data_IF_342413045306
#
_entry.id   IF_342413045306
#
_cell.length_a   1.000
_cell.length_b   1.000
_cell.length_c   1.000
_cell.angle_alpha   90.00
_cell.angle_beta   90.00
_cell.angle_gamma   90.00
#
_symmetry.space_group_name_H-M   'P 1'
#
loop_
_entity.id
_entity.type
_entity.pdbx_description
1 polymer ?
#
# COMPACT_ATOMS: atom_id res chain seq x y z
N UNK A 1 58.49 31.02 -62.38
CA UNK A 1 57.22 29.65 -62.99
C UNK A 1 57.38 28.85 -61.64
N UNK A 2 55.37 29.05 -60.64
CA UNK A 2 54.57 28.07 -60.43
C UNK A 2 54.69 26.92 -60.23
N UNK A 3 54.55 27.53 -58.61
CA UNK A 3 52.98 26.75 -58.37
C UNK A 3 53.18 25.07 -58.04
N UNK A 4 52.92 24.30 -56.75
CA UNK A 4 51.36 24.51 -55.78
C UNK A 4 52.18 23.40 -54.50
N UNK A 5 51.45 24.24 -53.65
CA UNK A 5 50.78 23.77 -52.57
C UNK A 5 50.20 22.55 -52.38
N UNK A 6 50.31 21.51 -51.74
CA UNK A 6 49.12 20.58 -50.74
C UNK A 6 49.39 20.19 -49.37
N UNK A 7 49.24 20.70 -48.55
CA UNK A 7 49.53 20.47 -47.16
C UNK A 7 47.61 19.84 -47.15
N UNK A 8 47.72 18.17 -46.61
CA UNK A 8 46.36 17.90 -46.05
C UNK A 8 47.00 16.85 -44.46
N UNK A 9 46.31 18.03 -43.39
CA UNK A 9 46.36 17.50 -42.32
C UNK A 9 44.77 16.60 -41.72
N UNK A 10 45.32 15.50 -41.20
CA UNK A 10 44.51 15.03 -40.75
C UNK A 10 43.62 15.29 -39.45
N UNK A 11 42.72 15.93 -39.65
CA UNK A 11 41.90 16.58 -38.57
C UNK A 11 41.15 14.92 -38.26
N UNK A 12 41.15 14.75 -36.84
CA UNK A 12 40.39 13.53 -36.19
C UNK A 12 39.24 14.22 -35.50
N UNK A 13 38.58 14.48 -36.19
CA UNK A 13 36.85 14.49 -35.57
C UNK A 13 36.74 13.87 -34.59
N UNK A 14 36.89 13.86 -33.03
CA UNK A 14 36.40 13.97 -31.94
C UNK A 14 34.90 14.04 -31.81
N UNK A 15 33.70 13.16 -32.22
CA UNK A 15 32.50 14.16 -31.75
C UNK A 15 32.41 13.46 -30.52
N UNK A 16 32.77 14.60 -29.26
CA UNK A 16 32.00 14.60 -27.87
C UNK A 16 30.59 14.67 -28.21
N UNK A 17 29.77 13.83 -28.27
CA UNK A 17 28.23 13.75 -27.46
C UNK A 17 28.64 14.50 -26.32
N UNK A 18 28.08 15.89 -26.30
CA UNK A 18 28.14 16.38 -24.68
C UNK A 18 26.72 15.59 -24.57
N UNK A 19 26.59 14.79 -23.63
CA UNK A 19 25.33 14.26 -22.86
C UNK A 19 25.16 15.74 -22.12
N UNK A 20 24.02 16.53 -22.38
CA UNK A 20 23.50 17.52 -21.62
C UNK A 20 22.91 16.56 -20.38
N UNK A 21 23.82 17.26 -19.30
CA UNK A 21 23.17 17.13 -18.11
C UNK A 21 21.49 16.92 -18.10
N UNK A 22 20.90 15.99 -18.41
CA UNK A 22 19.42 15.91 -17.91
C UNK A 22 19.63 17.13 -16.39
N UNK A 23 18.78 18.31 -16.70
CA UNK A 23 18.72 18.73 -15.75
C UNK A 23 17.55 18.12 -14.34
N UNK A 24 18.30 17.64 -13.72
CA UNK A 24 16.85 16.93 -12.31
C UNK A 24 15.98 18.29 -11.83
N UNK A 25 15.78 19.14 -12.74
CA UNK A 25 14.69 20.60 -12.63
C UNK A 25 13.08 20.17 -12.69
N UNK A 26 12.95 19.14 -13.28
CA UNK A 26 11.64 18.40 -13.46
C UNK A 26 11.17 17.99 -12.07
N UNK A 27 11.72 17.91 -10.85
CA UNK A 27 10.91 16.92 -9.37
C UNK A 27 10.09 18.52 -8.67
N UNK A 28 10.14 19.84 -9.59
CA UNK A 28 9.31 20.52 -9.06
C UNK A 28 8.19 21.16 -9.85
N UNK A 29 6.81 20.16 -9.76
CA UNK A 29 5.74 20.24 -9.99
C UNK A 29 5.07 20.23 -9.00
N UNK A 30 4.94 20.55 -8.15
CA UNK A 30 4.50 20.48 -6.26
C UNK A 30 2.98 21.39 -6.71
N UNK A 31 2.41 21.05 -7.05
CA UNK A 31 0.91 21.17 -7.52
C UNK A 31 0.17 20.80 -6.98
N UNK A 32 -0.53 20.76 -5.45
CA UNK A 32 -1.98 20.54 -5.53
C UNK A 32 -2.78 19.57 -6.12
N UNK A 33 -2.43 18.48 -6.07
CA UNK A 33 -2.74 17.16 -6.80
C UNK A 33 -4.02 16.07 -5.72
N UNK A 34 -4.59 15.54 -6.47
CA UNK A 34 -6.31 15.11 -5.39
C UNK A 34 -4.91 13.96 -4.60
N UNK A 35 -5.50 14.10 -3.01
CA UNK A 35 -4.24 12.46 -2.57
C UNK A 35 -5.11 11.49 -3.04
N UNK A 36 -4.25 10.25 -3.86
CA UNK A 36 -4.69 9.24 -4.31
C UNK A 36 -4.01 8.38 -3.58
N UNK A 37 -5.00 7.34 -3.12
CA UNK A 37 -4.89 6.41 -2.51
C UNK A 37 -4.91 4.70 -3.12
N UNK A 38 -3.68 4.28 -4.10
CA UNK A 38 -3.95 2.82 -4.80
C UNK A 38 -4.59 2.10 -4.12
N UNK A 39 -5.56 0.98 -4.55
CA UNK A 39 -5.44 -0.02 -4.31
C UNK A 39 -5.44 -1.71 -5.53
N UNK A 40 -4.80 -2.24 -4.72
CA UNK A 40 -5.06 -3.90 -5.57
C UNK A 40 -5.73 -4.77 -5.00
N UNK A 41 -6.83 -5.08 -5.51
CA UNK A 41 -7.45 -6.41 -5.06
C UNK A 41 -7.34 -7.95 -5.53
N UNK A 42 -6.94 -8.38 -4.63
CA UNK A 42 -6.58 -9.83 -4.39
C UNK A 42 -8.16 -10.93 -4.28
N UNK A 43 -9.07 -11.27 -5.04
CA UNK A 43 -10.36 -12.07 -5.51
C UNK A 43 -9.78 -13.52 -4.91
N UNK A 44 -10.35 -13.87 -3.53
CA UNK A 44 -9.99 -15.44 -3.57
C UNK A 44 -10.67 -16.08 -4.01
N UNK A 45 -9.53 -16.93 -4.75
CA UNK A 45 -10.45 -18.33 -5.45
C UNK A 45 -10.89 -19.24 -5.19
N UNK A 46 -11.60 -19.19 -3.79
CA UNK A 46 -12.29 -20.50 -2.97
C UNK A 46 -13.76 -19.59 -3.19
N UNK A 47 -14.15 -18.72 -3.80
CA UNK A 47 -15.11 -18.12 -3.44
C UNK A 47 -15.50 -17.05 -4.49
N UNK A 48 -14.54 -16.83 -5.60
CA UNK A 48 -14.88 -16.05 -6.68
C UNK A 48 -14.67 -16.83 -7.91
N UNK A 49 -15.14 -16.07 -9.31
CA UNK A 49 -14.17 -16.68 -10.31
C UNK A 49 -13.91 -15.09 -10.91
N UNK A 50 -13.22 -16.09 -12.36
CA UNK A 50 -12.45 -15.11 -13.13
C UNK A 50 -13.16 -13.80 -13.65
N UNK A 51 -14.92 -14.17 -14.21
CA UNK A 51 -15.36 -13.29 -14.53
C UNK A 51 -16.08 -12.11 -13.11
N UNK A 52 -15.66 -12.44 -12.40
CA UNK A 52 -15.21 -11.56 -10.82
C UNK A 52 -14.59 -10.15 -10.94
N UNK A 53 -13.57 -10.86 -11.62
CA UNK A 53 -12.40 -9.67 -11.82
C UNK A 53 -12.45 -8.67 -12.83
N UNK A 54 -13.61 -8.95 -13.53
CA UNK A 54 -13.70 -8.16 -14.73
C UNK A 54 -14.27 -6.67 -14.35
N UNK A 55 -13.89 -5.64 -15.41
CA UNK A 55 -14.05 -4.40 -14.77
C UNK A 55 -15.73 -3.83 -14.75
N UNK A 56 -16.59 -5.18 -15.60
CA UNK A 56 -18.29 -4.94 -15.73
C UNK A 56 -18.71 -5.78 -14.58
N UNK A 57 -17.74 -6.01 -13.77
CA UNK A 57 -17.94 -7.73 -12.69
C UNK A 57 -19.74 -6.83 -11.71
N UNK A 58 -20.25 -7.11 -10.91
CA UNK A 58 -20.75 -6.57 -9.72
C UNK A 58 -19.95 -6.88 -8.82
N UNK A 59 -19.12 -6.92 -8.65
CA UNK A 59 -17.55 -6.48 -7.59
C UNK A 59 -17.18 -5.21 -7.70
N UNK A 60 -16.40 -5.22 -8.99
CA UNK A 60 -16.27 -3.84 -9.29
C UNK A 60 -17.28 -3.06 -9.23
N UNK A 61 -18.53 -3.22 -9.19
CA UNK A 61 -19.58 -1.70 -9.43
C UNK A 61 -19.41 -1.62 -7.92
N UNK A 62 -19.56 -2.47 -6.84
CA UNK A 62 -19.95 -3.16 -5.61
C UNK A 62 -18.54 -1.81 -5.10
N UNK A 63 -17.10 -2.78 -5.55
CA UNK A 63 -16.20 -1.81 -5.11
C UNK A 63 -16.05 -0.32 -5.33
N UNK A 64 -16.24 -0.11 -6.72
CA UNK A 64 -16.46 1.50 -6.51
C UNK A 64 -17.43 2.51 -5.79
N UNK A 65 -18.40 1.86 -5.56
CA UNK A 65 -19.35 2.29 -4.79
C UNK A 65 -19.15 2.55 -3.07
N UNK A 66 -18.00 1.19 -2.62
CA UNK A 66 -17.42 1.27 -1.35
C UNK A 66 -16.48 2.48 -1.20
N UNK A 67 -15.71 2.42 -2.12
CA UNK A 67 -14.70 3.06 -2.40
C UNK A 67 -15.46 5.10 -2.29
N UNK A 68 -16.93 5.50 -2.82
CA UNK A 68 -17.18 6.25 -2.88
C UNK A 68 -17.83 6.71 -1.53
N UNK A 69 -18.28 5.84 -0.80
CA UNK A 69 -18.69 6.42 0.65
C UNK A 69 -17.37 6.49 1.81
N UNK A 70 -15.96 5.60 1.27
CA UNK A 70 -15.17 5.67 2.18
C UNK A 70 -14.46 7.18 2.19
N UNK A 71 -14.68 7.79 0.91
CA UNK A 71 -13.85 8.69 0.20
C UNK A 71 -14.74 10.31 1.00
N UNK A 72 -16.34 9.88 1.22
CA UNK A 72 -16.81 10.94 2.02
C UNK A 72 -16.77 10.53 3.28
N UNK A 73 -16.45 9.38 4.18
CA UNK A 73 -16.59 9.40 5.38
C UNK A 73 -14.70 9.65 5.68
N UNK A 74 -13.77 9.35 5.36
CA UNK A 74 -12.30 10.14 5.62
C UNK A 74 -12.67 11.67 5.03
N UNK A 75 -12.93 12.16 3.89
CA UNK A 75 -13.39 13.74 3.91
C UNK A 75 -13.73 14.43 5.17
N UNK A 76 -14.91 13.70 5.58
CA UNK A 76 -15.59 14.25 6.68
C UNK A 76 -14.61 14.27 8.08
N UNK A 77 -13.78 13.03 8.11
CA UNK A 77 -12.79 12.99 9.37
C UNK A 77 -11.77 14.05 9.37
N UNK A 78 -10.99 14.07 7.91
CA UNK A 78 -9.57 14.34 7.98
C UNK A 78 -9.71 15.83 7.54
N UNK A 79 -10.75 16.17 6.73
CA UNK A 79 -10.92 17.47 5.92
C UNK A 79 -9.60 17.14 4.96
N UNK A 80 -9.47 16.63 4.47
CA UNK A 80 -8.71 16.04 3.21
C UNK A 80 -9.58 15.47 2.14
N UNK A 81 -9.24 15.85 0.84
CA UNK A 81 -9.79 14.90 -0.09
C UNK A 81 -8.67 13.98 -0.91
N UNK A 82 -9.50 12.83 -0.36
CA UNK A 82 -8.96 11.52 -0.81
C UNK A 82 -9.42 10.81 -1.73
N UNK A 83 -8.82 10.51 -2.74
CA UNK A 83 -9.50 9.24 -3.99
C UNK A 83 -9.01 7.94 -4.06
N UNK A 84 -9.86 6.58 -3.95
CA UNK A 84 -9.65 5.24 -4.31
C UNK A 84 -9.07 5.27 -5.70
N UNK A 85 -7.74 4.70 -5.84
CA UNK A 85 -7.96 3.98 -7.56
C UNK A 85 -7.33 2.71 -7.09
N UNK A 86 -8.62 1.93 -7.86
CA UNK A 86 -7.64 0.35 -7.96
C UNK A 86 -7.12 0.43 -8.99
N UNK A 87 -5.88 -0.22 -8.51
CA UNK A 87 -4.47 -0.53 -9.10
C UNK A 87 -4.76 -1.54 -10.67
N UNK A 88 -5.26 -3.11 -9.40
CA UNK A 88 -5.45 -4.13 -9.67
C UNK A 88 -6.57 -4.88 -9.66
N UNK A 89 -7.76 -5.43 -9.95
CA UNK A 89 -8.51 -6.34 -9.35
C UNK A 89 -8.03 -7.75 -10.27
N UNK A 90 -7.83 -8.75 -9.09
CA UNK A 90 -7.45 -9.75 -10.22
C UNK A 90 -7.40 -11.00 -9.38
N UNK A 91 -8.31 -12.55 -9.97
CA UNK A 91 -8.24 -13.76 -8.72
C UNK A 91 -7.24 -13.64 -8.66
N UNK A 92 -6.57 -14.17 -6.83
CA UNK A 92 -5.91 -15.14 -6.65
C UNK A 92 -5.51 -16.60 -7.76
N UNK A 93 -4.17 -16.40 -7.61
CA UNK A 93 -3.97 -17.81 -8.61
C UNK A 93 -4.39 -19.11 -7.82
N UNK A 94 -3.61 -20.31 -8.11
CA UNK A 94 -4.33 -21.70 -7.61
C UNK A 94 -3.52 -22.25 -6.36
N UNK A 95 -2.25 -21.30 -6.07
CA UNK A 95 -1.30 -21.45 -5.48
C UNK A 95 -1.56 -20.58 -3.82
N UNK A 96 -1.59 -19.59 -4.25
CA UNK A 96 -2.42 -18.28 -3.30
C UNK A 96 -3.91 -18.67 -2.72
N UNK A 97 -4.76 -19.35 -3.74
CA UNK A 97 -5.96 -19.86 -3.03
C UNK A 97 -5.99 -20.86 -2.42
N UNK A 98 -5.02 -21.90 -2.78
CA UNK A 98 -4.73 -23.23 -1.61
C UNK A 98 -4.32 -22.64 -0.30
N UNK A 99 -3.41 -21.47 -0.25
CA UNK A 99 -2.86 -21.20 0.87
C UNK A 99 -3.90 -20.43 1.42
N UNK A 100 -4.89 -19.94 1.01
CA UNK A 100 -5.55 -18.90 1.46
C UNK A 100 -6.87 -19.68 2.53
N UNK A 101 -7.12 -20.99 1.71
CA UNK A 101 -7.90 -22.19 1.94
C UNK A 101 -7.14 -22.81 3.46
N UNK A 102 -5.69 -23.22 2.90
CA UNK A 102 -5.42 -23.68 4.41
C UNK A 102 -5.40 -22.86 5.87
N UNK A 103 -5.40 -21.47 5.81
CA UNK A 103 -5.71 -20.78 6.44
C UNK A 103 -7.16 -20.22 7.18
N UNK A 104 -7.73 -21.25 6.56
CA UNK A 104 -9.51 -21.20 7.02
C UNK A 104 -9.80 -22.70 7.71
N UNK A 105 -10.09 -22.51 8.47
CA UNK A 105 -10.12 -23.25 9.38
C UNK A 105 -12.04 -23.99 8.86
N UNK A 106 -11.48 -25.21 8.48
CA UNK A 106 -13.28 -25.90 8.38
C UNK A 106 -13.84 -26.19 9.68
N UNK A 107 -15.10 -25.81 9.51
CA UNK A 107 -15.88 -25.62 11.17
C UNK A 107 -16.16 -26.93 10.97
N UNK A 108 -16.61 -27.55 12.51
CA UNK A 108 -16.90 -29.09 12.70
C UNK A 108 -18.74 -29.06 12.95
N UNK A 109 -19.24 -29.71 12.52
CA UNK A 109 -20.83 -29.93 12.75
C UNK A 109 -21.71 -29.01 12.32
N UNK A 110 -21.17 -28.70 11.14
CA UNK A 110 -21.76 -27.51 10.48
C UNK A 110 -21.96 -25.97 10.52
N UNK A 111 -20.70 -25.31 11.75
CA UNK A 111 -20.18 -23.98 11.93
C UNK A 111 -19.60 -23.81 10.53
N UNK A 112 -20.01 -22.19 10.26
CA UNK A 112 -19.08 -21.94 9.06
C UNK A 112 -17.61 -22.03 9.35
N UNK A 113 -16.93 -21.90 8.03
CA UNK A 113 -15.38 -22.06 7.89
C UNK A 113 -14.93 -20.19 8.36
N UNK A 114 -13.75 -20.17 8.85
CA UNK A 114 -13.48 -19.32 9.31
C UNK A 114 -11.78 -18.97 9.00
N UNK A 115 -11.46 -17.82 8.13
CA UNK A 115 -10.84 -17.31 7.62
C UNK A 115 -9.46 -16.40 8.61
N UNK A 116 -8.78 -16.91 9.18
CA UNK A 116 -7.95 -16.31 10.05
C UNK A 116 -7.22 -14.91 10.10
N UNK A 117 -7.44 -13.87 10.03
CA UNK A 117 -7.10 -12.93 9.20
C UNK A 117 -5.88 -12.40 9.15
N UNK A 118 -5.20 -12.31 10.11
CA UNK A 118 -4.23 -11.84 10.84
C UNK A 118 -2.76 -12.92 9.98
N UNK A 119 -3.17 -13.94 9.92
CA UNK A 119 -2.43 -15.06 9.38
C UNK A 119 -2.46 -14.72 7.75
N UNK A 120 -3.37 -14.44 6.94
CA UNK A 120 -3.70 -14.24 5.62
C UNK A 120 -2.91 -12.40 5.46
N UNK A 121 -3.04 -11.73 6.28
CA UNK A 121 -2.57 -10.62 5.71
C UNK A 121 -0.80 -10.28 6.14
N UNK A 122 -0.17 -11.34 6.91
CA UNK A 122 1.28 -11.62 7.52
C UNK A 122 1.61 -11.68 5.76
N UNK A 123 0.85 -13.35 5.27
CA UNK A 123 1.89 -13.59 4.53
C UNK A 123 1.62 -12.93 2.92
N UNK A 124 0.55 -12.26 2.76
CA UNK A 124 0.53 -11.56 1.79
C UNK A 124 1.40 -10.42 1.92
N UNK A 125 1.81 -9.65 3.19
CA UNK A 125 2.54 -8.73 3.14
C UNK A 125 3.94 -9.65 2.97
N UNK A 126 4.09 -10.80 3.08
CA UNK A 126 5.67 -11.36 2.82
C UNK A 126 5.99 -11.46 1.21
N UNK A 127 4.81 -12.21 0.29
CA UNK A 127 4.45 -12.60 -0.78
C UNK A 127 5.06 -11.00 -1.89
N UNK A 128 4.29 -10.00 -1.27
CA UNK A 128 4.01 -8.53 -1.87
C UNK A 128 5.70 -7.92 -1.82
N UNK A 129 6.29 -8.02 -0.86
CA UNK A 129 7.57 -7.62 -0.81
C UNK A 129 8.77 -8.01 -2.56
N UNK A 130 8.45 -8.81 -3.09
CA UNK A 130 8.48 -9.37 -4.15
C UNK A 130 8.18 -8.63 -5.35
N UNK A 131 7.12 -8.13 -4.95
CA UNK A 131 6.52 -7.16 -5.98
C UNK A 131 7.06 -6.03 -7.28
N UNK A 132 7.14 -6.15 -8.48
CA UNK A 132 8.03 -5.04 -8.93
C UNK A 132 7.50 -3.36 -8.39
N UNK A 133 5.90 -3.51 -8.26
CA UNK A 133 5.58 -2.35 -8.07
C UNK A 133 4.73 -2.44 -7.22
N UNK A 134 4.02 -1.98 -6.06
CA UNK A 134 3.22 -2.18 -4.73
C UNK A 134 2.09 -0.77 -4.86
N UNK A 135 0.89 -1.45 -4.39
CA UNK A 135 -0.16 -0.20 -4.29
C UNK A 135 0.25 0.27 -3.13
N UNK A 136 -0.51 1.09 -2.53
CA UNK A 136 -0.84 1.79 -0.94
C UNK A 136 -0.95 0.84 -0.26
N UNK A 137 -2.59 0.01 -0.70
CA UNK A 137 -3.03 -0.96 0.22
C UNK A 137 -3.12 -2.62 -1.45
N UNK A 138 -3.09 -3.53 -0.29
CA UNK A 138 -3.23 -4.75 -1.10
C UNK A 138 -4.35 -5.55 -0.39
N UNK A 139 -5.70 -5.30 -0.94
CA UNK A 139 -6.41 -5.74 -0.50
C UNK A 139 -7.17 -7.09 -0.16
N UNK A 140 -7.15 -7.92 0.21
CA UNK A 140 -7.87 -9.67 0.02
C UNK A 140 -9.31 -9.16 -0.02
N UNK A 141 -9.61 -9.74 -1.18
CA UNK A 141 -11.68 -9.86 -0.80
C UNK A 141 -11.91 -11.34 -0.80
N UNK A 142 -12.76 -11.61 0.31
CA UNK A 142 -13.10 -13.04 0.22
C UNK A 142 -14.78 -13.28 0.63
N UNK A 143 -15.43 -14.22 0.48
CA UNK A 143 -16.99 -14.86 0.82
C UNK A 143 -16.56 -15.50 1.84
N UNK A 144 -15.19 -15.66 2.64
CA UNK A 144 -15.53 -16.08 3.80
C UNK A 144 -15.56 -15.26 5.04
N UNK A 145 -16.06 -15.90 6.36
CA UNK A 145 -16.55 -15.21 7.57
C UNK A 145 -14.67 -15.09 8.32
N UNK A 146 -14.33 -13.90 8.90
CA UNK A 146 -12.72 -13.97 9.55
C UNK A 146 -13.28 -14.03 11.00
N UNK A 147 -11.87 -14.24 11.29
CA UNK A 147 -11.13 -14.16 12.99
C UNK A 147 -10.84 -13.71 13.10
N UNK A 148 -10.01 -13.04 13.99
CA UNK A 148 -8.41 -12.78 14.56
C UNK A 148 -8.97 -12.67 16.26
N UNK A 149 -7.67 -13.57 16.83
CA UNK A 149 -7.96 -13.86 18.56
C UNK A 149 -9.39 -13.98 18.78
N UNK A 150 -9.90 -13.24 19.85
CA UNK A 150 -11.48 -14.20 20.01
C UNK A 150 -12.90 -13.19 19.33
N UNK A 151 -12.48 -12.47 18.28
CA UNK A 151 -13.45 -11.63 17.16
C UNK A 151 -13.54 -12.43 16.41
N UNK A 152 -14.53 -13.07 16.25
CA UNK A 152 -15.50 -13.93 15.10
C UNK A 152 -16.18 -12.39 14.36
N UNK A 153 -16.80 -13.64 12.82
CA UNK A 153 -17.52 -12.49 11.65
C UNK A 153 -16.92 -11.19 12.02
N UNK A 154 -15.54 -11.02 11.72
CA UNK A 154 -14.89 -9.72 10.98
C UNK A 154 -15.56 -9.98 9.66
N UNK A 155 -15.72 -8.38 9.33
CA UNK A 155 -16.18 -7.61 7.83
C UNK A 155 -14.82 -7.14 7.11
N UNK A 156 -14.14 -6.96 8.06
CA UNK A 156 -12.40 -6.60 7.74
C UNK A 156 -11.74 -6.26 8.30
N UNK A 157 -10.44 -6.40 8.22
CA UNK A 157 -9.09 -6.67 8.96
C UNK A 157 -7.67 -5.78 8.31
N UNK A 158 -7.05 -4.80 8.93
CA UNK A 158 -6.10 -4.41 8.69
C UNK A 158 -5.15 -4.53 9.82
N UNK A 159 -3.87 -4.88 9.47
CA UNK A 159 -2.50 -4.84 10.73
C UNK A 159 -1.43 -3.93 11.15
N UNK A 160 -1.49 -3.20 9.88
CA UNK A 160 -0.48 -2.11 9.68
C UNK A 160 -0.58 -0.70 10.18
N UNK A 161 0.36 0.02 10.66
CA UNK A 161 -0.29 1.19 11.17
C UNK A 161 1.56 2.39 9.77
N UNK A 162 1.53 1.65 8.38
CA UNK A 162 2.24 2.32 7.52
C UNK A 162 1.73 2.87 6.41
N UNK A 163 0.84 3.60 6.44
CA UNK A 163 -0.42 3.99 5.02
C UNK A 163 0.74 5.07 4.18
N UNK A 164 0.60 5.31 2.93
CA UNK A 164 1.59 6.37 3.02
C UNK A 164 3.20 5.83 2.70
N UNK A 165 3.72 5.19 3.76
CA UNK A 165 5.19 4.81 3.62
C UNK A 165 5.65 3.47 3.34
N UNK A 166 4.65 2.21 3.16
CA UNK A 166 4.42 1.05 3.00
C UNK A 166 3.55 0.57 2.38
N UNK A 167 3.40 -0.49 1.61
CA UNK A 167 1.79 -1.16 1.31
C UNK A 167 1.41 -1.57 2.43
N UNK A 168 0.08 -1.30 2.90
CA UNK A 168 -0.68 -2.35 3.80
C UNK A 168 -1.75 -3.11 3.35
N UNK A 169 -1.26 -4.43 3.68
CA UNK A 169 -2.17 -5.52 3.38
C UNK A 169 -4.09 -5.12 4.42
N UNK A 170 -4.77 -5.30 3.62
CA UNK A 170 -6.06 -5.37 3.99
C UNK A 170 -6.91 -6.63 3.83
N UNK A 171 -7.79 -6.97 4.92
CA UNK A 171 -8.83 -7.81 4.21
C UNK A 171 -10.42 -7.56 4.33
N UNK A 172 -11.31 -7.87 3.53
CA UNK A 172 -12.43 -7.36 3.46
C UNK A 172 -13.10 -8.66 3.10
N UNK A 173 -14.74 -8.35 3.70
CA UNK A 173 -15.34 -10.04 3.09
C UNK A 173 -16.68 -9.12 2.46
N UNK A 174 -16.66 -9.82 1.46
CA UNK A 174 -17.59 -9.10 0.28
C UNK A 174 -18.72 -9.72 0.81
N UNK A 175 -19.71 -8.86 0.44
CA UNK A 175 -21.13 -8.71 0.60
C UNK A 175 -22.35 -8.50 -0.96
N UNK A 176 -22.36 -8.92 -1.21
CA UNK A 176 -23.29 -8.79 -2.50
C UNK A 176 -24.68 -8.02 -2.47
N UNK A 177 -25.00 -8.24 -0.84
CA UNK A 177 -26.41 -7.76 -1.27
C UNK A 177 -26.34 -6.86 0.32
N UNK A 178 -25.24 -6.73 0.80
CA UNK A 178 -25.41 -5.53 2.16
C UNK A 178 -24.70 -4.12 1.72
N UNK A 179 -25.36 -3.01 2.74
CA UNK A 179 -24.91 -1.86 2.13
C UNK A 179 -23.39 -1.22 2.27
N UNK A 180 -23.48 -0.87 0.68
CA UNK A 180 -22.11 -0.09 0.41
C UNK A 180 -21.87 0.76 1.36
N UNK A 181 -22.94 1.76 2.13
CA UNK A 181 -22.39 2.78 3.13
C UNK A 181 -21.71 2.22 4.47
N UNK A 182 -21.84 0.70 4.59
CA UNK A 182 -21.50 0.08 6.05
C UNK A 182 -20.12 -0.30 6.11
N UNK A 183 -20.04 -0.87 4.69
CA UNK A 183 -18.62 -1.25 4.14
C UNK A 183 -17.64 -0.04 4.00
N UNK A 184 -18.27 0.58 3.24
CA UNK A 184 -17.52 2.07 2.84
C UNK A 184 -16.79 2.77 3.99
N UNK A 185 -17.74 2.87 5.28
CA UNK A 185 -17.19 3.63 6.39
C UNK A 185 -16.63 2.21 6.88
N UNK A 186 -16.23 0.45 7.05
CA UNK A 186 -15.49 0.25 7.78
C UNK A 186 -14.30 0.20 6.38
N UNK A 187 -14.24 0.62 5.80
CA UNK A 187 -12.93 0.99 4.60
C UNK A 187 -12.12 2.11 5.37
N UNK A 188 -13.09 3.25 5.47
CA UNK A 188 -12.75 4.71 5.66
C UNK A 188 -12.11 4.31 6.88
N UNK A 189 -12.26 3.53 8.47
CA UNK A 189 -11.84 3.52 9.02
C UNK A 189 -10.62 2.31 9.37
N UNK A 190 -10.45 1.28 8.58
CA UNK A 190 -9.03 0.55 8.44
C UNK A 190 -8.36 1.31 7.59
N UNK A 191 -8.73 2.54 6.94
CA UNK A 191 -7.63 3.38 6.25
C UNK A 191 -7.17 4.68 7.62
N UNK A 192 -8.15 4.85 7.48
CA UNK A 192 -7.45 5.69 9.31
C UNK A 192 -6.57 4.86 10.33
N UNK A 193 -6.96 3.99 10.60
CA UNK A 193 -6.34 2.86 11.24
C UNK A 193 -4.73 2.68 11.03
N UNK A 194 -4.49 2.41 9.98
CA UNK A 194 -3.46 2.00 9.14
C UNK A 194 -2.25 3.40 9.10
N UNK A 195 -2.79 4.17 9.18
CA UNK A 195 -1.77 5.45 9.20
C UNK A 195 -1.13 5.33 10.81
N UNK A 196 0.03 6.18 10.42
CA UNK A 196 0.80 6.84 12.06
C UNK A 196 0.19 7.76 12.04
N UNK A 197 -0.85 7.76 13.48
CA UNK A 197 -1.30 9.09 13.84
C UNK A 197 -0.45 9.68 14.99
N UNK A 198 0.90 10.73 14.01
CA UNK A 198 1.55 11.43 15.17
C UNK A 198 1.01 12.67 15.37
N UNK A 199 0.82 13.18 16.43
CA UNK A 199 0.07 14.52 16.58
C UNK A 199 0.60 15.33 16.18
N UNK A 200 1.87 15.74 15.86
CA UNK A 200 2.57 16.72 15.10
C UNK A 200 2.65 16.95 13.56
N UNK A 201 1.70 15.76 12.93
CA UNK A 201 1.33 15.89 11.36
C UNK A 201 -0.01 16.03 11.18
N UNK A 202 -0.34 17.04 10.50
CA UNK A 202 -1.53 17.42 9.96
C UNK A 202 -2.22 15.98 8.69
N UNK A 203 -3.47 15.66 9.11
CA UNK A 203 -3.79 15.01 7.93
C UNK A 203 -3.08 15.57 6.43
N UNK A 204 -3.35 16.60 6.18
CA UNK A 204 -3.01 16.92 4.83
C UNK A 204 -1.68 16.79 4.42
N UNK A 205 -0.79 16.77 5.29
CA UNK A 205 0.80 16.63 5.39
C UNK A 205 0.85 15.22 5.41
N UNK A 206 0.32 14.35 6.10
CA UNK A 206 0.25 13.02 5.82
C UNK A 206 -0.23 12.48 4.87
N UNK A 207 -1.28 12.80 3.80
CA UNK A 207 -1.47 11.74 2.84
C UNK A 207 -1.17 12.66 1.92
N UNK A 208 -0.39 13.73 1.77
CA UNK A 208 0.71 14.36 0.77
C UNK A 208 2.11 13.51 0.57
N UNK A 209 2.32 12.43 1.48
CA UNK A 209 3.17 11.22 1.66
C UNK A 209 2.79 10.54 0.64
N UNK A 210 1.61 10.27 0.73
CA UNK A 210 0.96 9.29 -0.06
C UNK A 210 1.15 9.84 -1.61
N UNK A 211 0.59 10.89 -2.32
CA UNK A 211 0.92 11.49 -3.48
C UNK A 211 2.35 11.60 -4.20
N UNK A 212 2.94 11.88 -3.27
CA UNK A 212 5.08 11.59 -3.44
C UNK A 212 5.25 10.08 -4.47
N UNK A 213 4.61 9.08 -4.06
CA UNK A 213 4.97 7.95 -4.40
C UNK A 213 2.90 7.13 -4.43
N UNK A 214 2.81 7.31 -5.81
CA UNK A 214 1.15 6.46 -6.26
C UNK A 214 1.63 5.24 -6.32
N UNK A 215 2.67 4.57 -6.11
CA UNK A 215 2.96 2.95 -5.74
C UNK A 215 4.55 3.09 -5.55
N UNK A 216 5.05 2.50 -4.46
CA UNK A 216 5.62 1.90 -4.17
C UNK A 216 7.00 1.02 -4.89
N UNK A 217 8.20 1.30 -5.21
CA UNK A 217 9.02 0.46 -6.05
C UNK A 217 9.64 -0.29 -4.60
N UNK A 218 10.35 -1.61 -5.11
CA UNK A 218 11.21 -2.55 -4.29
C UNK A 218 12.85 -1.28 -4.01
N UNK A 219 12.94 -0.86 -4.82
CA UNK A 219 14.30 0.20 -4.22
C UNK A 219 13.97 0.60 -2.79
N UNK A 220 12.75 1.61 -3.08
CA UNK A 220 12.31 2.32 -2.27
C UNK A 220 11.93 1.45 -0.82
N UNK A 221 11.19 0.78 -0.93
CA UNK A 221 11.04 -0.14 0.42
C UNK A 221 12.50 -0.61 1.33
N UNK A 222 13.47 -0.85 0.86
CA UNK A 222 14.81 -1.25 1.20
C UNK A 222 15.41 0.29 1.79
N UNK A 223 15.12 1.34 0.93
CA UNK A 223 15.45 2.61 1.79
C UNK A 223 14.22 2.99 3.43
N UNK A 224 13.96 2.30 2.87
CA UNK A 224 12.52 2.83 4.06
C UNK A 224 13.21 2.09 5.01
N UNK A 225 13.37 0.66 4.69
CA UNK A 225 13.40 -0.55 6.05
C UNK A 225 14.90 0.36 7.16
N UNK A 226 15.68 0.45 5.74
CA UNK A 226 16.94 1.21 7.12
C UNK A 226 16.29 2.74 7.51
N UNK A 227 15.86 3.09 6.74
CA UNK A 227 15.60 4.34 7.74
C UNK A 227 14.22 4.08 8.49
N UNK A 228 13.56 3.25 8.79
CA UNK A 228 13.31 3.31 10.28
C UNK A 228 13.89 2.29 11.08
N UNK A 229 14.88 1.42 10.88
CA UNK A 229 15.84 0.53 11.98
C UNK A 229 16.40 1.52 12.56
N UNK A 230 17.29 2.74 11.85
CA UNK A 230 17.94 3.53 11.96
C UNK A 230 17.33 5.08 13.28
N UNK A 231 15.80 5.34 12.77
CA UNK A 231 14.69 5.51 14.08
C UNK A 231 15.02 5.08 15.17
N UNK A 232 14.68 4.04 15.22
CA UNK A 232 14.77 2.51 16.52
C UNK A 232 15.93 3.08 17.13
N UNK A 233 17.52 2.69 16.23
CA UNK A 233 18.28 2.88 16.96
C UNK A 233 18.83 4.31 17.51
N UNK A 234 17.94 5.43 17.52
CA UNK A 234 18.39 6.51 17.83
C UNK A 234 17.60 7.09 19.06
N UNK A 235 17.04 5.90 19.94
CA UNK A 235 16.14 6.22 21.61
C UNK A 235 17.33 5.15 22.20
N UNK A 236 18.12 4.85 22.25
CA UNK A 236 18.59 3.95 22.69
C UNK A 236 20.63 4.60 23.52
N UNK A 237 20.07 6.28 23.90
CA UNK A 237 21.79 6.59 24.44
C UNK A 237 21.12 8.06 25.31
N UNK A 238 21.32 8.53 26.32
CA UNK A 238 22.52 8.13 27.19
C UNK A 238 21.49 8.61 28.80
N UNK A 239 21.76 7.98 29.51
CA UNK A 239 21.77 8.60 31.09
C UNK A 239 22.69 7.34 32.16
N UNK A 240 23.77 7.65 32.43
CA UNK A 240 24.71 6.99 33.10
C UNK A 240 25.22 8.18 34.17
N UNK A 241 25.26 7.45 35.63
CA UNK A 241 25.84 8.20 36.85
C UNK A 241 24.99 9.54 37.01
N UNK A 242 24.98 9.68 38.69
CA UNK A 242 25.16 9.30 39.72
C UNK A 242 24.37 9.19 41.36
N UNK A 243 24.82 8.23 41.64
CA UNK A 243 24.67 8.17 43.35
C UNK A 243 24.47 8.97 44.02
N UNK A 244 23.98 9.43 44.63
CA UNK A 244 24.08 9.47 46.24
C UNK A 244 23.12 8.94 46.97
N UNK A 245 23.38 8.40 48.43
CA UNK A 245 23.62 8.13 49.61
C UNK A 245 22.18 8.90 49.91
N UNK A 246 21.17 9.22 51.23
CA UNK A 246 20.92 9.59 52.29
C UNK A 246 19.80 9.04 52.61
N UNK A 247 20.23 8.86 53.97
CA UNK A 247 19.01 8.08 55.27
C UNK A 247 17.92 8.73 55.36
N UNK A 248 16.93 8.77 55.75
CA UNK A 248 16.13 8.45 57.21
C UNK A 248 15.10 7.47 56.85
#
# INVERSE_FOLDING_TARGET
>A
MTVLTRALTFALFIVCFAAEPRSLSAIRRRGSGENTVTIAYLLDGNGFESKDASPNSEVNKWLRGVHQQAELALKNVTQVEIKFKISDLNLTDTELSEKLLSWTSKGSCGSDSLMHAGTVLGEIKLESMNWPVQPHIICVLTKQKLYQGDFINLLGYALHQTLCYTSVPMILTYQSSSDVIYTGNLLSELVLNSTRNDASTSWKEYFNECNRQQLFTYKYYKQNLRSFKSRRMVKKSTSKMQGQHKDY
#
